data_IF_105400615054
#
_entry.id   IF_105400615054
#
_cell.length_a   1.000
_cell.length_b   1.000
_cell.length_c   1.000
_cell.angle_alpha   90.00
_cell.angle_beta   90.00
_cell.angle_gamma   90.00
#
_symmetry.space_group_name_H-M   'P 1'
#
loop_
_entity.id
_entity.type
_entity.pdbx_description
1 polymer ?
#
# COMPACT_ATOMS: atom_id res chain seq x y z
N UNK A 1 3.28 38.78 6.27
CA UNK A 1 3.08 37.76 5.68
C UNK A 1 4.31 37.01 4.88
N UNK A 2 4.40 35.98 4.82
CA UNK A 2 5.11 35.00 3.65
C UNK A 2 4.43 35.35 2.35
N UNK A 3 5.82 35.74 1.58
CA UNK A 3 5.36 35.52 0.05
C UNK A 3 5.15 34.15 -0.41
N UNK A 4 4.43 34.10 -1.31
CA UNK A 4 4.13 33.10 -2.52
C UNK A 4 6.00 32.85 -2.41
N UNK A 5 6.17 33.38 -3.68
CA UNK A 5 7.48 33.66 -3.94
C UNK A 5 8.81 32.90 -3.45
N UNK A 6 8.65 33.84 -2.24
CA UNK A 6 9.69 33.08 -0.39
C UNK A 6 8.97 31.51 -0.24
N UNK A 7 8.15 31.28 -0.31
CA UNK A 7 7.74 30.13 0.60
C UNK A 7 8.36 28.72 -1.01
N UNK A 8 7.77 29.24 -2.20
CA UNK A 8 8.34 28.37 -3.36
C UNK A 8 9.15 27.56 -3.20
N UNK A 9 10.16 29.06 -3.31
CA UNK A 9 11.62 29.08 -3.10
C UNK A 9 12.51 28.02 -2.16
N UNK A 10 11.94 27.79 -1.01
CA UNK A 10 11.83 27.22 -0.06
C UNK A 10 11.18 25.73 0.08
N UNK A 11 10.04 25.44 -0.21
CA UNK A 11 9.79 24.13 -0.96
C UNK A 11 10.79 22.94 -1.05
N UNK A 12 11.48 23.07 -2.29
CA UNK A 12 12.71 22.53 -2.13
C UNK A 12 13.58 21.86 -0.92
N UNK A 13 13.65 22.75 0.05
CA UNK A 13 14.43 22.17 0.96
C UNK A 13 13.97 21.80 2.39
N UNK A 14 12.65 21.44 1.73
CA UNK A 14 11.94 20.61 2.86
C UNK A 14 12.32 19.13 3.03
N UNK A 15 12.65 18.62 3.86
CA UNK A 15 12.81 17.58 4.27
C UNK A 15 11.94 16.08 4.15
N UNK A 16 11.62 15.41 2.98
CA UNK A 16 10.44 14.99 3.26
C UNK A 16 9.71 13.99 3.99
N UNK A 17 8.66 13.99 4.51
CA UNK A 17 7.73 13.14 5.51
C UNK A 17 8.10 11.77 5.31
N UNK A 18 9.00 10.93 6.48
CA UNK A 18 8.74 9.58 6.39
C UNK A 18 7.36 8.54 6.00
N UNK A 19 7.62 8.34 5.11
CA UNK A 19 6.34 7.37 4.55
C UNK A 19 5.14 7.89 4.15
N UNK A 20 5.30 9.37 3.37
CA UNK A 20 4.45 9.94 2.50
C UNK A 20 5.20 9.83 1.25
N UNK A 21 4.75 9.25 0.57
CA UNK A 21 5.08 8.94 -0.92
C UNK A 21 6.59 9.23 -1.24
N UNK A 22 7.02 8.09 -0.10
CA UNK A 22 8.64 8.14 0.36
C UNK A 22 9.05 6.70 -1.01
N UNK A 23 9.75 7.19 -1.65
CA UNK A 23 10.80 6.45 -2.79
C UNK A 23 11.69 5.62 -2.07
N UNK A 24 11.91 4.39 -2.44
CA UNK A 24 12.95 3.75 -2.27
C UNK A 24 13.78 2.97 -3.39
N UNK A 25 14.96 3.29 -3.41
CA UNK A 25 15.72 2.90 -4.34
C UNK A 25 17.28 2.45 -4.09
N UNK A 26 17.36 0.76 -4.19
CA UNK A 26 18.03 0.23 -3.73
C UNK A 26 18.98 -0.56 -5.02
N UNK A 27 18.28 -0.25 -6.49
CA UNK A 27 18.99 -0.98 -6.85
C UNK A 27 17.60 -1.77 -8.26
N UNK A 28 16.40 -2.29 -7.52
CA UNK A 28 15.52 -2.83 -8.05
C UNK A 28 15.38 -1.89 -9.60
N UNK A 29 14.57 -2.60 -10.54
CA UNK A 29 13.96 -2.38 -11.67
C UNK A 29 13.11 -1.49 -12.10
N UNK A 30 12.33 -1.84 -10.87
CA UNK A 30 10.48 -1.23 -10.61
C UNK A 30 10.83 0.33 -10.14
N UNK A 31 10.08 0.83 -9.85
CA UNK A 31 9.66 1.96 -9.00
C UNK A 31 9.22 1.42 -7.28
N UNK A 32 9.91 1.76 -6.21
CA UNK A 32 9.10 1.28 -4.69
C UNK A 32 8.19 2.46 -4.22
N UNK A 33 6.79 2.74 -3.46
CA UNK A 33 6.56 4.01 -3.11
C UNK A 33 6.30 3.36 -1.75
N UNK A 34 6.14 3.57 -0.99
CA UNK A 34 5.81 3.82 0.39
C UNK A 34 4.57 4.90 0.94
N UNK A 35 3.35 4.64 1.07
CA UNK A 35 2.63 5.54 1.61
C UNK A 35 1.75 5.00 2.66
N UNK A 36 1.20 6.28 3.43
CA UNK A 36 0.18 6.11 4.65
C UNK A 36 -1.49 6.01 4.46
N UNK A 37 -1.24 6.12 3.11
CA UNK A 37 -3.12 5.89 2.52
C UNK A 37 -3.44 4.88 3.04
N UNK A 38 -4.45 4.66 3.64
CA UNK A 38 -5.23 3.61 4.32
C UNK A 38 -6.81 3.88 4.31
N UNK A 39 -7.59 4.63 3.30
CA UNK A 39 -8.92 5.13 3.09
C UNK A 39 -9.08 5.15 1.76
N UNK A 40 -10.84 4.59 1.35
CA UNK A 40 -10.93 4.74 -0.07
C UNK A 40 -10.91 6.21 -0.68
N UNK A 41 -10.79 7.09 0.09
CA UNK A 41 -10.88 8.61 -0.47
C UNK A 41 -8.67 9.27 -0.67
N UNK A 42 -8.28 8.46 0.16
CA UNK A 42 -6.60 8.41 0.00
C UNK A 42 -6.42 7.53 -1.17
N UNK A 43 -7.08 6.56 -1.32
CA UNK A 43 -6.62 5.75 -2.68
C UNK A 43 -7.34 6.45 -3.88
N UNK A 44 -8.00 7.03 -3.73
CA UNK A 44 -8.80 7.67 -4.74
C UNK A 44 -7.76 8.99 -5.45
N UNK A 45 -7.11 9.77 -4.52
CA UNK A 45 -6.14 10.81 -4.21
C UNK A 45 -4.90 10.12 -5.18
N UNK A 46 -4.61 9.17 -4.82
CA UNK A 46 -2.96 8.59 -4.91
C UNK A 46 -2.75 7.47 -6.33
N UNK A 47 -3.87 7.11 -6.39
CA UNK A 47 -3.90 6.04 -7.65
C UNK A 47 -3.82 6.55 -9.32
N UNK A 48 -4.78 7.58 -9.40
CA UNK A 48 -5.13 8.22 -10.28
C UNK A 48 -3.37 8.91 -11.12
N UNK A 49 -3.06 10.02 -10.23
CA UNK A 49 -1.32 10.26 -10.76
C UNK A 49 -0.13 9.40 -10.96
N UNK A 50 -0.36 8.29 -10.14
CA UNK A 50 0.53 7.08 -10.33
C UNK A 50 0.03 6.61 -11.31
N UNK A 51 -0.91 5.78 -11.44
CA UNK A 51 -1.07 5.41 -12.59
C UNK A 51 -1.05 5.92 -14.18
N UNK A 52 -1.36 7.37 -13.89
CA UNK A 52 -1.32 7.78 -15.29
C UNK A 52 0.36 8.35 -16.10
N UNK A 53 1.25 7.78 -15.08
CA UNK A 53 2.48 7.85 -15.12
C UNK A 53 3.31 6.29 -15.02
N UNK A 54 2.95 5.29 -14.94
CA UNK A 54 3.35 4.27 -14.96
C UNK A 54 3.13 3.41 -16.17
N UNK A 55 4.33 2.84 -16.55
CA UNK A 55 4.34 2.33 -17.92
C UNK A 55 4.02 1.15 -18.32
N UNK A 56 4.66 0.33 -16.72
CA UNK A 56 4.37 -1.04 -16.77
C UNK A 56 3.20 -1.54 -15.94
N UNK A 57 3.01 -2.58 -14.88
CA UNK A 57 2.12 -2.55 -14.44
C UNK A 57 2.37 -1.81 -12.99
N UNK A 58 1.27 -1.66 -12.48
CA UNK A 58 1.21 -1.09 -11.17
C UNK A 58 0.43 -2.38 -9.94
N UNK A 59 1.29 -2.54 -9.03
CA UNK A 59 1.12 -3.53 -8.54
C UNK A 59 1.34 -2.98 -6.70
N UNK A 60 -0.13 -3.19 -5.67
CA UNK A 60 -0.55 -2.63 -4.59
C UNK A 60 -0.01 -4.14 -3.51
N UNK A 61 0.20 -3.39 -2.40
CA UNK A 61 0.18 -4.08 -1.17
C UNK A 61 -0.19 -3.33 0.07
N UNK A 62 -1.43 -3.93 0.38
CA UNK A 62 -1.87 -3.19 1.15
C UNK A 62 -3.06 -3.97 2.45
N UNK A 63 -3.54 -3.79 3.66
CA UNK A 63 -4.49 -4.39 4.33
C UNK A 63 -5.95 -3.20 5.14
N UNK A 64 -6.43 -3.46 5.95
CA UNK A 64 -7.26 -2.53 6.58
C UNK A 64 -7.07 -2.88 8.11
N UNK A 65 -7.26 -1.91 8.77
CA UNK A 65 -7.22 -2.02 10.63
C UNK A 65 -8.34 -2.99 10.94
N UNK A 66 -8.04 -3.68 11.56
CA UNK A 66 -8.66 -4.31 12.59
C UNK A 66 -9.85 -3.24 13.73
N UNK A 67 -10.86 -3.92 13.87
CA UNK A 67 -11.95 -3.00 14.80
C UNK A 67 -12.41 -1.65 14.39
N UNK A 68 -12.08 -1.66 13.09
CA UNK A 68 -12.67 -0.22 12.62
C UNK A 68 -13.73 -0.67 11.67
N UNK A 69 -13.81 0.66 10.65
CA UNK A 69 -15.51 0.56 9.64
C UNK A 69 -14.79 -0.50 8.94
N UNK A 70 -16.08 -1.59 8.59
CA UNK A 70 -16.18 -2.97 7.79
C UNK A 70 -16.26 -2.16 6.54
N UNK A 71 -17.01 -1.11 6.36
CA UNK A 71 -17.68 -0.65 4.99
C UNK A 71 -16.79 -0.26 4.25
N UNK A 72 -15.42 0.40 4.69
CA UNK A 72 -13.95 1.24 3.92
C UNK A 72 -13.61 -0.65 3.19
N UNK A 73 -14.04 -1.11 4.19
CA UNK A 73 -12.61 -2.86 3.22
C UNK A 73 -13.05 -2.95 1.50
N UNK A 74 -14.35 -3.37 1.49
CA UNK A 74 -14.96 -3.50 0.03
C UNK A 74 -14.42 -2.29 -1.12
N UNK A 75 -14.71 -1.38 -0.56
CA UNK A 75 -14.24 -0.32 -1.48
C UNK A 75 -12.84 0.19 -1.36
N UNK A 76 -12.09 -0.31 -0.57
CA UNK A 76 -10.54 -0.38 -1.04
C UNK A 76 -9.86 -1.41 -1.77
N UNK A 77 -11.13 -2.42 -1.86
CA UNK A 77 -10.34 -3.83 -2.76
C UNK A 77 -10.95 -3.05 -4.27
N UNK A 78 -12.20 -2.35 -4.65
CA UNK A 78 -12.71 -1.96 -5.47
C UNK A 78 -11.88 -1.05 -6.03
N UNK A 79 -11.08 0.15 -5.22
CA UNK A 79 -10.36 1.42 -5.86
C UNK A 79 -9.00 0.93 -5.94
N UNK A 80 -8.60 -0.70 -5.80
CA UNK A 80 -7.49 -1.15 -5.58
C UNK A 80 -7.23 -2.01 -7.23
N UNK A 81 -8.76 -2.27 -7.32
CA UNK A 81 -8.50 -3.42 -8.33
C UNK A 81 -8.77 -2.69 -10.01
N UNK A 82 -9.20 -1.35 -9.68
CA UNK A 82 -9.49 -0.31 -10.67
C UNK A 82 -8.61 0.24 -11.27
N UNK A 83 -6.90 0.60 -10.44
CA UNK A 83 -6.16 1.25 -10.68
C UNK A 83 -4.87 0.25 -10.47
N UNK A 84 -4.95 -0.93 -9.92
CA UNK A 84 -3.95 -1.56 -9.99
C UNK A 84 -3.87 -2.79 -10.87
N UNK A 85 -2.65 -3.53 -11.49
CA UNK A 85 -2.82 -4.47 -12.08
C UNK A 85 -2.45 -5.91 -11.60
N UNK A 86 -1.92 -5.59 -10.05
CA UNK A 86 -2.15 -6.99 -9.35
C UNK A 86 -1.88 -6.06 -8.11
N UNK A 87 -2.95 -6.76 -7.20
CA UNK A 87 -3.58 -6.73 -5.82
C UNK A 87 -3.05 -7.55 -5.16
N UNK A 88 -2.25 -7.25 -3.49
CA UNK A 88 -1.98 -8.16 -2.94
C UNK A 88 -2.32 -7.61 -1.25
N UNK A 89 -3.42 -8.68 -0.94
CA UNK A 89 -3.36 -8.10 0.48
C UNK A 89 -2.93 -8.97 1.39
N UNK A 90 -2.31 -8.08 2.35
CA UNK A 90 -1.50 -8.36 4.11
C UNK A 90 -1.73 -7.53 4.93
N UNK A 91 -1.84 -8.28 6.10
CA UNK A 91 -2.08 -7.42 7.68
C UNK A 91 -1.45 -6.06 7.09
N UNK A 92 -2.47 -5.27 7.97
CA UNK A 92 -2.23 -4.32 8.62
C UNK A 92 -2.22 -4.16 9.96
N UNK A 93 -3.24 -3.67 10.76
CA UNK A 93 -3.59 -4.33 12.25
C UNK A 93 -4.74 -4.84 12.34
N UNK A 94 -4.69 -6.38 12.12
CA UNK A 94 -6.02 -7.03 12.40
C UNK A 94 -6.55 -6.95 14.11
N UNK A 95 -5.82 -6.85 15.02
CA UNK A 95 -6.19 -6.53 16.58
C UNK A 95 -6.94 -7.92 16.71
N UNK A 96 -8.24 -7.98 17.21
CA UNK A 96 -9.00 -8.89 17.64
C UNK A 96 -9.51 -9.76 16.60
N UNK A 97 -10.16 -9.13 15.47
CA UNK A 97 -10.46 -9.76 14.47
C UNK A 97 -9.65 -10.96 13.74
N UNK A 98 -9.82 -11.77 13.07
CA UNK A 98 -8.98 -13.10 12.04
C UNK A 98 -8.23 -12.30 10.88
N UNK A 99 -7.25 -12.05 10.74
CA UNK A 99 -6.30 -11.92 9.88
C UNK A 99 -7.11 -11.64 8.40
N UNK A 100 -6.70 -13.20 8.21
CA UNK A 100 -7.89 -13.54 6.82
C UNK A 100 -8.97 -13.38 6.42
N UNK A 101 -9.64 -13.56 7.34
CA UNK A 101 -11.31 -13.04 7.05
C UNK A 101 -11.61 -11.34 6.92
N UNK A 102 -10.35 -10.44 7.29
CA UNK A 102 -10.80 -9.50 7.58
C UNK A 102 -10.00 -9.08 5.80
N UNK A 103 -9.08 -9.66 5.23
CA UNK A 103 -8.48 -9.69 3.82
C UNK A 103 -9.09 -10.09 3.26
N UNK A 104 -10.29 -11.09 3.01
CA UNK A 104 -11.19 -11.68 2.83
C UNK A 104 -12.37 -10.65 2.26
N UNK A 105 -12.95 -9.90 3.33
CA UNK A 105 -13.97 -8.99 3.30
C UNK A 105 -12.76 -7.78 1.82
N UNK A 106 -11.80 -7.57 1.84
CA UNK A 106 -11.59 -6.17 1.48
C UNK A 106 -11.38 -7.23 -0.45
N UNK A 107 -11.65 -8.65 -0.34
CA UNK A 107 -10.98 -9.01 -2.18
C UNK A 107 -12.52 -9.04 -2.51
N UNK A 108 -13.41 -9.00 -1.49
CA UNK A 108 -15.14 -8.70 -2.40
C UNK A 108 -15.03 -7.71 -3.18
N UNK A 109 -14.52 -6.53 -2.63
CA UNK A 109 -14.49 -5.13 -3.50
C UNK A 109 -13.56 -5.70 -5.17
N UNK A 110 -12.35 -6.48 -4.49
CA UNK A 110 -11.85 -6.58 -5.80
C UNK A 110 -12.12 -7.16 -6.58
N UNK A 111 -12.80 -8.52 -6.37
CA UNK A 111 -12.74 -9.49 -7.19
C UNK A 111 -14.43 -8.91 -7.67
N UNK A 112 -14.96 -8.02 -7.43
CA UNK A 112 -16.94 -7.65 -8.41
C UNK A 112 -15.81 -5.96 -9.35
N UNK A 113 -14.91 -5.68 -9.64
CA UNK A 113 -13.82 -5.02 -10.32
C UNK A 113 -13.17 -5.64 -10.97
N UNK A 114 -13.72 -7.53 -10.73
CA UNK A 114 -13.28 -8.37 -12.12
C UNK A 114 -11.57 -8.94 -11.94
N UNK A 115 -10.92 -8.53 -10.95
CA UNK A 115 -9.86 -9.51 -10.28
C UNK A 115 -10.36 -10.94 -10.03
N UNK A 116 -9.49 -11.91 -10.11
CA UNK A 116 -9.45 -12.79 -10.15
C UNK A 116 -8.18 -13.46 -9.04
N UNK A 117 -8.86 -14.13 -8.40
CA UNK A 117 -8.01 -14.82 -6.92
C UNK A 117 -6.81 -15.90 -7.78
N UNK A 118 -5.70 -15.78 -6.92
CA UNK A 118 -4.53 -16.51 -7.36
C UNK A 118 -3.80 -16.14 -8.75
N UNK A 119 -4.62 -15.06 -9.01
CA UNK A 119 -3.82 -14.72 -11.05
C UNK A 119 -3.45 -13.28 -10.56
N UNK A 120 -4.50 -12.03 -10.37
CA UNK A 120 -4.02 -10.72 -9.71
C UNK A 120 -4.36 -10.03 -8.74
N UNK A 121 -5.15 -11.06 -8.35
CA UNK A 121 -5.63 -10.91 -6.60
C UNK A 121 -4.97 -12.20 -5.78
N UNK A 122 -4.44 -11.76 -4.82
CA UNK A 122 -3.61 -12.42 -3.79
C UNK A 122 -3.96 -12.44 -2.06
N UNK A 123 -4.27 -13.03 -1.44
CA UNK A 123 -4.42 -13.11 -0.24
C UNK A 123 -2.92 -13.63 0.38
N UNK A 124 -1.81 -12.57 1.44
CA UNK A 124 -0.48 -13.29 1.93
C UNK A 124 -0.58 -12.25 3.15
N UNK A 125 -1.26 -12.82 4.38
CA UNK A 125 -1.16 -12.20 5.58
C UNK A 125 -0.26 -11.68 5.99
N UNK A 126 0.80 -12.59 5.90
CA UNK A 126 2.43 -12.22 6.32
C UNK A 126 2.88 -11.34 5.58
N UNK A 127 3.03 -10.31 6.24
CA UNK A 127 2.95 -8.31 5.20
C UNK A 127 4.73 -8.78 4.89
N UNK A 128 5.90 -8.83 5.41
CA UNK A 128 6.74 -9.29 4.50
C UNK A 128 7.17 -10.00 3.55
N UNK A 129 6.42 -11.12 4.03
CA UNK A 129 6.09 -12.34 2.28
C UNK A 129 5.37 -11.52 1.35
N UNK A 130 4.40 -10.84 1.74
CA UNK A 130 3.58 -10.01 0.99
C UNK A 130 4.30 -9.33 -0.12
N UNK A 131 5.36 -7.97 0.72
CA UNK A 131 6.12 -7.42 0.08
C UNK A 131 7.22 -8.12 -1.42
N UNK A 132 8.02 -9.25 -0.61
CA UNK A 132 8.48 -10.34 -1.51
C UNK A 132 7.86 -10.73 -2.80
N UNK A 133 6.41 -11.28 -2.34
CA UNK A 133 6.04 -11.26 -3.59
C UNK A 133 5.55 -10.44 -4.34
N UNK A 134 5.28 -9.75 -3.99
CA UNK A 134 4.87 -7.89 -4.95
C UNK A 134 6.61 -8.05 -5.95
N UNK A 135 7.51 -7.82 -5.26
CA UNK A 135 8.79 -7.62 -5.54
C UNK A 135 9.18 -8.74 -6.67
N UNK A 136 8.67 -9.81 -6.65
CA UNK A 136 9.01 -11.36 -7.58
C UNK A 136 8.26 -10.92 -8.68
N UNK A 137 7.01 -10.27 -8.84
CA UNK A 137 6.10 -10.10 -9.84
C UNK A 137 6.56 -8.88 -10.31
N UNK A 138 7.06 -7.59 -10.01
CA UNK A 138 7.62 -6.67 -10.55
C UNK A 138 8.66 -6.81 -11.28
N UNK A 139 8.47 -6.18 -12.71
CA UNK A 139 9.96 -5.91 -13.81
C UNK A 139 9.97 -4.25 -14.07
N UNK A 140 10.90 -3.83 -15.19
CA UNK A 140 11.42 -2.79 -15.40
C UNK A 140 10.37 -1.87 -15.73
N UNK A 141 9.96 -0.55 -15.48
CA UNK A 141 8.90 0.13 -15.61
C UNK A 141 7.81 -0.05 -14.94
N UNK A 142 7.46 -0.92 -13.89
CA UNK A 142 6.39 -1.01 -13.00
C UNK A 142 7.08 -0.16 -11.50
N UNK A 143 5.36 -0.32 -11.36
CA UNK A 143 5.69 0.66 -9.85
C UNK A 143 4.50 -0.55 -8.59
N UNK A 144 5.46 -0.64 -7.74
CA UNK A 144 5.06 -1.42 -6.32
C UNK A 144 4.35 -0.45 -5.30
N UNK A 145 3.53 -0.33 -5.20
CA UNK A 145 3.07 0.11 -3.59
C UNK A 145 2.73 -0.11 -2.47
N UNK A 146 3.71 0.35 -1.43
CA UNK A 146 3.54 -0.30 -0.23
C UNK A 146 2.78 0.72 0.51
N UNK A 147 1.24 0.41 1.24
CA UNK A 147 0.21 1.68 1.95
C UNK A 147 0.24 0.90 3.13
N UNK A 148 -0.88 1.69 3.65
CA UNK A 148 -0.88 1.74 4.93
C UNK A 148 0.00 1.66 6.45
N UNK A 149 0.91 0.86 6.27
CA UNK A 149 2.19 0.68 7.58
C UNK A 149 3.04 1.77 7.57
N UNK A 150 3.86 2.26 6.35
CA UNK A 150 4.16 3.36 6.08
C UNK A 150 5.25 3.38 7.36
N UNK A 151 4.87 4.55 8.30
CA UNK A 151 6.21 5.28 9.57
C UNK A 151 5.57 4.38 10.69
N UNK A 152 4.75 3.45 10.79
CA UNK A 152 4.58 2.66 12.04
C UNK A 152 5.30 1.54 12.68
N UNK A 153 5.86 1.48 13.17
CA UNK A 153 6.71 0.23 13.95
C UNK A 153 5.98 -0.81 14.55
N UNK A 154 4.72 -0.95 13.80
CA UNK A 154 4.55 -2.57 15.06
C UNK A 154 3.20 -3.18 14.04
N UNK A 155 3.14 -4.22 13.71
CA UNK A 155 1.97 -4.81 13.51
C UNK A 155 1.04 -5.43 14.95
N UNK A 156 0.08 -4.91 14.72
CA UNK A 156 -1.07 -5.32 16.19
C UNK A 156 -1.87 -6.17 16.22
N UNK A 157 -1.89 -7.20 16.48
CA UNK A 157 -2.77 -8.52 16.71
C UNK A 157 -3.41 -8.75 17.88
N UNK A 158 -4.36 -9.64 18.23
CA UNK A 158 -5.14 -9.74 19.02
C UNK A 158 -4.24 -10.28 20.73
N UNK A 159 -3.47 -10.85 20.43
CA UNK A 159 -2.88 -10.93 21.81
C UNK A 159 -0.77 -11.03 21.90
N UNK A 160 -0.77 -9.99 20.50
CA UNK A 160 0.50 -9.74 20.49
C UNK A 160 0.78 -8.80 19.95
N UNK A 161 2.08 -7.86 19.60
CA UNK A 161 2.18 -6.65 19.22
C UNK A 161 3.86 -7.09 17.85
N UNK A 162 3.91 -7.36 17.20
CA UNK A 162 4.93 -7.67 16.49
C UNK A 162 5.70 -6.46 15.65
N UNK A 163 6.97 -6.08 16.57
CA UNK A 163 7.90 -4.90 15.52
C UNK A 163 7.89 -5.25 14.04
N UNK A 164 8.01 -3.98 13.90
CA UNK A 164 8.09 -4.01 11.83
C UNK A 164 8.08 -2.55 11.51
N UNK A 165 8.90 -2.44 10.65
CA UNK A 165 9.58 -1.45 9.94
C UNK A 165 9.36 -1.81 8.09
N UNK A 166 8.34 -0.49 7.66
CA UNK A 166 8.22 -0.79 5.86
C UNK A 166 9.30 -0.42 5.72
N UNK A 167 9.62 0.63 5.65
CA UNK A 167 11.04 0.99 4.98
C UNK A 167 12.27 0.07 4.73
N UNK A 168 12.33 -0.50 6.12
CA UNK A 168 13.19 -1.84 6.56
C UNK A 168 12.97 -3.57 5.66
N UNK A 169 11.73 -3.11 5.86
CA UNK A 169 11.75 -4.62 4.67
C UNK A 169 11.35 -4.18 3.63
N UNK A 170 11.21 -3.25 2.72
CA UNK A 170 11.38 -2.48 2.00
C UNK A 170 12.86 -2.79 1.30
N UNK A 171 13.88 -2.69 2.14
CA UNK A 171 15.19 -2.69 1.93
C UNK A 171 15.67 -3.94 1.67
N UNK A 172 15.07 -4.87 2.03
CA UNK A 172 15.38 -6.18 1.59
C UNK A 172 15.07 -7.19 1.26
#
# INVERSE_FOLDING_TARGET
>A
GISKEEVAAHIPELIPIKGRMTEITEGQPFELIIDYAHTPSSFETIFPPIRSRCKGKMICVFGSGGERDLTKRPLQGALAAKYCDVVILADEDPRGEDPVELLKMIAVGAEKEGKVMDKDLFIIHDRPKAIRDAFKKAGQDDIVLLLGKSHENSIIYKDYTMPYDEITEAKN
#
